data_IF_232900803131
#
_entry.id   IF_232900803131
#
_cell.length_a   1.000
_cell.length_b   1.000
_cell.length_c   1.000
_cell.angle_alpha   90.00
_cell.angle_beta   90.00
_cell.angle_gamma   90.00
#
_symmetry.space_group_name_H-M   'P 1'
#
loop_
_entity.id
_entity.type
_entity.pdbx_description
1 polymer ?
#
# COMPACT_ATOMS: atom_id res chain seq x y z
N UNK A 1 -9.47 -2.25 15.43
CA UNK A 1 -8.87 -2.19 14.36
C UNK A 1 -9.17 -3.04 13.34
N UNK A 2 -9.00 -4.36 13.84
CA UNK A 2 -9.87 -5.26 12.59
C UNK A 2 -10.95 -5.33 11.65
N UNK A 3 -12.20 -4.90 12.44
CA UNK A 3 -13.16 -4.02 11.31
C UNK A 3 -12.79 -2.93 10.77
N UNK A 4 -12.24 -2.13 11.45
CA UNK A 4 -11.99 -0.93 10.59
C UNK A 4 -11.22 -1.16 8.83
N UNK A 5 -9.91 -2.45 9.50
CA UNK A 5 -9.20 -2.89 8.12
C UNK A 5 -10.04 -3.28 7.08
N UNK A 6 -11.10 -4.32 7.84
CA UNK A 6 -11.60 -5.02 6.92
C UNK A 6 -12.98 -4.19 6.20
N UNK A 7 -13.02 -3.58 6.73
CA UNK A 7 -14.34 -2.25 6.20
C UNK A 7 -13.28 -1.62 4.82
N UNK A 8 -12.32 -1.29 4.91
CA UNK A 8 -11.17 -0.61 3.76
C UNK A 8 -11.20 -1.53 2.75
N UNK A 9 -10.86 -2.56 3.00
CA UNK A 9 -10.66 -3.79 2.46
C UNK A 9 -11.86 -3.91 1.71
N UNK A 10 -12.63 -3.96 1.92
CA UNK A 10 -14.19 -4.27 1.07
C UNK A 10 -14.76 -2.95 0.58
N UNK A 11 -14.34 -1.56 0.90
CA UNK A 11 -14.50 -0.31 0.15
C UNK A 11 -13.08 0.01 -0.77
N UNK A 12 -11.98 -1.04 -0.75
CA UNK A 12 -11.41 -0.62 -1.84
C UNK A 12 -10.29 0.50 -1.25
N UNK A 13 -10.62 1.14 -0.19
CA UNK A 13 -10.19 2.61 0.72
C UNK A 13 -8.67 1.94 0.50
N UNK A 14 -7.27 2.27 -0.54
CA UNK A 14 -6.41 2.43 -0.60
C UNK A 14 -5.85 3.19 0.18
N UNK A 15 -6.17 4.09 0.48
CA UNK A 15 -5.42 5.65 1.19
C UNK A 15 -5.80 5.45 3.18
N UNK A 16 -6.75 4.75 3.25
CA UNK A 16 -7.21 4.35 4.66
C UNK A 16 -6.74 3.48 5.44
N UNK A 17 -6.52 2.03 4.38
CA UNK A 17 -5.86 0.93 4.23
C UNK A 17 -3.94 1.57 4.90
N UNK A 18 -3.51 2.15 3.62
CA UNK A 18 -2.22 2.91 3.77
C UNK A 18 -1.55 3.89 5.03
N UNK A 19 -2.61 4.49 5.10
CA UNK A 19 -2.89 5.57 6.76
C UNK A 19 -2.91 4.70 7.81
N UNK A 20 -3.43 3.22 7.86
CA UNK A 20 -3.80 2.55 9.12
C UNK A 20 -2.36 1.57 9.15
N UNK A 21 -1.90 1.07 8.03
CA UNK A 21 -0.77 -0.07 8.06
C UNK A 21 0.64 0.75 8.33
N UNK A 22 0.63 1.66 7.74
CA UNK A 22 1.84 2.66 8.23
C UNK A 22 2.37 3.61 9.61
N UNK A 23 0.59 3.47 10.05
CA UNK A 23 0.82 4.23 11.31
C UNK A 23 0.68 2.64 12.71
N UNK A 24 0.73 2.16 12.07
CA UNK A 24 1.00 0.72 12.70
C UNK A 24 2.40 -0.06 12.72
N UNK A 25 3.10 0.62 12.21
CA UNK A 25 4.69 0.08 11.55
C UNK A 25 4.13 -1.33 10.89
N UNK A 26 2.91 -1.55 10.51
CA UNK A 26 2.92 -3.00 9.81
C UNK A 26 3.08 -3.28 8.25
N UNK A 27 4.64 -3.86 8.48
CA UNK A 27 5.27 -3.69 6.81
C UNK A 27 4.77 -5.19 6.29
N UNK A 28 3.94 -6.53 6.57
CA UNK A 28 3.40 -6.98 5.70
C UNK A 28 1.69 -6.28 5.47
N UNK A 29 1.24 -5.69 6.33
CA UNK A 29 0.27 -5.37 5.33
C UNK A 29 0.70 -3.97 4.65
N UNK A 30 1.45 -2.85 4.69
CA UNK A 30 2.13 -2.30 3.70
C UNK A 30 2.20 -2.95 2.65
N UNK A 31 3.01 -4.55 2.14
CA UNK A 31 3.18 -5.26 1.37
C UNK A 31 2.39 -6.12 0.25
N UNK A 32 1.13 -6.18 1.06
CA UNK A 32 -0.27 -6.37 0.36
C UNK A 32 -0.78 -5.15 -0.19
N UNK A 33 -0.65 -4.08 0.41
CA UNK A 33 -1.30 -3.07 0.07
C UNK A 33 -0.42 -2.59 -1.42
N UNK A 34 1.08 -2.50 -1.28
CA UNK A 34 1.57 -2.32 -2.81
C UNK A 34 1.01 -3.49 -4.23
N UNK A 35 0.90 -4.73 -3.77
CA UNK A 35 0.31 -5.15 -4.57
C UNK A 35 -0.88 -5.09 -5.43
N UNK A 36 -2.01 -4.43 -4.01
CA UNK A 36 -3.17 -4.54 -4.43
C UNK A 36 -3.41 -3.25 -5.06
N UNK A 37 -2.45 -2.24 -4.47
CA UNK A 37 -2.15 -1.09 -5.55
C UNK A 37 -2.23 -1.06 -6.83
N UNK A 38 -1.34 -1.86 -6.64
CA UNK A 38 -0.66 -2.07 -8.44
C UNK A 38 -1.82 -2.52 -9.15
N UNK A 39 -2.32 -3.93 -9.31
CA UNK A 39 -3.62 -4.45 -9.73
C UNK A 39 -4.40 -3.11 -9.48
N UNK A 40 -4.82 -2.34 -9.36
CA UNK A 40 -5.49 -1.25 -9.18
C UNK A 40 -5.00 0.16 -10.25
N UNK A 41 -4.24 -0.21 -10.36
CA UNK A 41 -3.13 1.02 -11.22
C UNK A 41 -3.15 2.35 -10.72
N UNK A 42 -3.03 2.00 -9.46
CA UNK A 42 -2.73 3.03 -8.28
C UNK A 42 -1.26 3.46 -7.84
N UNK A 43 -0.37 3.98 -9.00
CA UNK A 43 0.79 3.94 -8.97
C UNK A 43 1.12 4.77 -7.48
N UNK A 44 0.87 5.90 -7.05
CA UNK A 44 0.85 6.84 -6.55
C UNK A 44 0.58 5.82 -4.51
N UNK A 45 -0.23 5.22 -4.85
CA UNK A 45 -0.13 4.15 -3.54
C UNK A 45 0.86 3.03 -3.17
N UNK A 46 1.18 2.44 -4.41
CA UNK A 46 2.17 1.81 -5.06
C UNK A 46 3.45 1.93 -4.59
N UNK A 47 3.99 3.38 -5.05
CA UNK A 47 5.35 3.66 -4.69
C UNK A 47 5.32 4.14 -3.56
N UNK A 48 3.70 4.71 -2.60
CA UNK A 48 4.06 4.91 -1.26
C UNK A 48 4.87 4.00 -0.40
N UNK A 49 4.02 2.90 -0.28
CA UNK A 49 4.59 1.50 -0.02
C UNK A 49 5.63 1.05 -0.30
N UNK A 50 5.94 1.03 -1.13
CA UNK A 50 7.43 0.62 -1.56
C UNK A 50 8.53 1.52 -1.24
N UNK A 51 8.19 2.59 -1.12
CA UNK A 51 8.97 3.38 -0.13
C UNK A 51 8.74 3.68 1.19
N UNK A 52 7.84 3.59 1.74
CA UNK A 52 7.99 2.90 3.18
C UNK A 52 8.51 1.50 3.59
N UNK A 53 8.68 0.42 2.77
CA UNK A 53 8.87 -0.33 2.75
C UNK A 53 10.92 -0.59 2.62
N UNK A 54 11.37 0.87 2.40
CA UNK A 54 12.40 0.83 1.47
C UNK A 54 13.11 0.42 0.35
N UNK A 55 11.94 -0.41 -0.46
CA UNK A 55 12.46 -1.00 -1.46
C UNK A 55 12.52 -0.13 -2.69
N UNK A 56 13.34 0.47 -3.17
CA UNK A 56 13.83 1.21 -3.83
C UNK A 56 13.94 0.97 -5.22
N UNK A 57 14.37 -0.20 -5.58
CA UNK A 57 14.50 -0.47 -6.88
C UNK A 57 13.03 -0.68 -7.90
N UNK A 58 12.41 -1.22 -6.75
CA UNK A 58 11.12 -1.61 -7.11
C UNK A 58 9.82 -0.02 -7.61
N UNK A 59 10.70 1.16 -6.43
CA UNK A 59 9.93 2.41 -6.59
C UNK A 59 10.53 3.06 -8.28
N UNK A 60 11.61 2.68 -8.26
CA UNK A 60 12.14 3.54 -9.93
C UNK A 60 11.74 2.13 -10.95
N UNK A 61 11.36 1.26 -10.43
CA UNK A 61 10.73 0.71 -11.33
C UNK A 61 9.73 0.81 -12.03
N UNK A 62 8.72 1.25 -11.01
CA UNK A 62 7.49 1.97 -10.86
C UNK A 62 7.27 3.24 -11.42
N UNK A 63 8.40 3.83 -11.45
CA UNK A 63 8.38 5.22 -12.34
C UNK A 63 8.61 5.55 -14.14
N UNK A 64 9.33 3.99 -14.39
CA UNK A 64 9.53 4.09 -15.58
C UNK A 64 8.13 3.07 -16.65
N UNK A 65 7.63 2.53 -15.83
CA UNK A 65 6.51 1.78 -16.22
C UNK A 65 5.44 2.77 -17.23
#
# INVERSE_FOLDING_TARGET
LEMAEECMVQAMDLSGLLLLYSSLGDAEGISKLAALAKDQGKNNVTFLCLFILGRLEECLQLLVE
#
